data_IF_353707789492
#
_entry.id   IF_353707789492
#
_cell.length_a   1.000
_cell.length_b   1.000
_cell.length_c   1.000
_cell.angle_alpha   90.00
_cell.angle_beta   90.00
_cell.angle_gamma   90.00
#
_symmetry.space_group_name_H-M   'P 1'
#
loop_
_entity.id
_entity.type
_entity.pdbx_description
1 polymer ?
#
# COMPACT_ATOMS: atom_id res chain seq x y z
N UNK A 1 -31.80 -21.53 -9.05
CA UNK A 1 -30.61 -21.10 -8.26
C UNK A 1 -29.59 -19.92 -9.28
N UNK A 2 -29.93 -18.85 -9.61
CA UNK A 2 -29.17 -18.44 -10.75
C UNK A 2 -29.36 -16.94 -10.95
N UNK A 3 -30.10 -16.33 -9.86
CA UNK A 3 -30.22 -14.88 -9.45
C UNK A 3 -29.85 -13.93 -8.72
N UNK A 4 -28.73 -14.67 -8.12
CA UNK A 4 -28.51 -14.18 -6.68
C UNK A 4 -26.73 -13.92 -6.97
N UNK A 5 -25.61 -14.25 -8.31
CA UNK A 5 -24.71 -13.97 -8.85
C UNK A 5 -24.57 -12.41 -9.31
N UNK A 6 -25.92 -12.21 -10.02
CA UNK A 6 -25.72 -10.96 -11.06
C UNK A 6 -25.95 -9.19 -10.41
N UNK A 7 -26.36 -9.73 -9.12
CA UNK A 7 -26.38 -7.95 -8.12
C UNK A 7 -25.11 -7.93 -7.78
N UNK A 8 -24.35 -9.12 -7.78
CA UNK A 8 -22.80 -8.61 -6.64
C UNK A 8 -22.09 -7.97 -7.62
N UNK A 9 -22.11 -8.03 -8.84
CA UNK A 9 -20.91 -6.99 -10.25
C UNK A 9 -21.09 -5.94 -10.56
N UNK A 10 -22.54 -5.52 -10.04
CA UNK A 10 -22.89 -4.29 -10.25
C UNK A 10 -22.48 -3.08 -9.36
N UNK A 11 -22.51 -4.02 -7.93
CA UNK A 11 -21.69 -2.81 -7.08
C UNK A 11 -20.53 -2.95 -6.49
N UNK A 12 -19.66 -4.38 -7.08
CA UNK A 12 -18.12 -3.63 -7.57
C UNK A 12 -18.07 -2.88 -8.15
N UNK A 13 -18.54 -2.89 -9.69
CA UNK A 13 -18.14 -1.43 -10.14
C UNK A 13 -18.42 -0.35 -10.26
N UNK A 14 -19.59 0.10 -9.11
CA UNK A 14 -20.18 0.98 -8.78
C UNK A 14 -19.37 1.63 -7.73
N UNK A 15 -18.85 0.78 -6.95
CA UNK A 15 -18.07 1.12 -5.74
C UNK A 15 -16.33 1.97 -6.29
N UNK A 16 -16.14 0.93 -7.47
CA UNK A 16 -14.54 1.38 -8.14
C UNK A 16 -15.01 2.85 -8.96
N UNK A 17 -16.06 2.93 -9.74
CA UNK A 17 -16.19 3.60 -10.22
C UNK A 17 -16.61 5.30 -9.50
N UNK A 18 -16.80 5.14 -8.47
CA UNK A 18 -16.80 6.27 -7.25
C UNK A 18 -15.96 6.72 -6.88
N UNK A 19 -14.58 5.86 -6.62
CA UNK A 19 -13.64 6.05 -6.62
C UNK A 19 -12.85 6.64 -7.40
N UNK A 20 -12.89 6.20 -8.71
CA UNK A 20 -12.05 7.00 -9.83
C UNK A 20 -12.62 7.77 -9.91
N UNK A 21 -13.84 8.70 -10.14
CA UNK A 21 -14.37 9.66 -10.32
C UNK A 21 -14.19 10.57 -8.93
N UNK A 22 -13.82 10.54 -8.11
CA UNK A 22 -13.40 10.68 -6.76
C UNK A 22 -12.07 11.72 -6.89
N UNK A 23 -10.83 10.57 -7.25
CA UNK A 23 -9.78 10.56 -7.62
C UNK A 23 -9.59 11.26 -8.72
N UNK A 24 -10.05 11.12 -9.86
CA UNK A 24 -9.84 11.93 -11.52
C UNK A 24 -10.55 13.44 -10.96
N UNK A 25 -11.61 13.79 -9.86
CA UNK A 25 -12.04 15.03 -9.64
C UNK A 25 -10.88 15.88 -8.82
N UNK A 26 -10.26 15.33 -8.20
CA UNK A 26 -9.10 15.98 -6.94
C UNK A 26 -7.88 15.82 -7.95
N UNK A 27 -7.44 15.15 -8.48
CA UNK A 27 -6.47 15.23 -9.63
C UNK A 27 -6.83 16.61 -10.77
N UNK A 28 -7.85 16.52 -10.89
CA UNK A 28 -8.55 18.06 -11.65
C UNK A 28 -8.26 19.83 -10.93
N UNK A 29 -8.49 19.31 -9.90
CA UNK A 29 -8.41 20.45 -8.69
C UNK A 29 -7.05 20.39 -8.05
N UNK A 30 -5.91 20.00 -8.89
CA UNK A 30 -4.40 19.58 -8.06
C UNK A 30 -4.34 19.25 -6.24
N UNK A 31 -5.59 18.26 -6.11
CA UNK A 31 -5.33 18.18 -5.04
C UNK A 31 -4.94 16.45 -4.82
N UNK A 32 -4.75 16.11 -5.46
CA UNK A 32 -4.01 14.64 -5.37
C UNK A 32 -3.24 14.13 -7.15
N UNK A 33 -2.11 13.54 -6.41
CA UNK A 33 -1.33 13.23 -7.76
C UNK A 33 -0.72 11.45 -6.82
N UNK A 34 -0.82 10.58 -7.67
CA UNK A 34 -0.20 9.55 -7.09
C UNK A 34 -0.77 8.01 -8.15
N UNK A 35 -0.92 6.94 -7.31
CA UNK A 35 -1.30 5.60 -7.78
C UNK A 35 -2.37 4.41 -6.90
N UNK A 36 -3.55 4.54 -7.46
CA UNK A 36 -4.43 3.68 -6.77
C UNK A 36 -4.29 2.03 -7.19
N UNK A 37 -4.78 1.20 -5.82
CA UNK A 37 -4.76 0.12 -6.36
C UNK A 37 -6.45 -0.36 -5.51
N UNK A 38 -7.46 -0.92 -6.19
CA UNK A 38 -8.61 -1.36 -5.16
C UNK A 38 -8.57 -2.70 -5.29
N UNK A 39 -9.02 -3.59 -4.62
CA UNK A 39 -9.08 -5.04 -5.19
C UNK A 39 -10.13 -5.97 -4.22
N UNK A 40 -10.46 -6.78 -4.81
CA UNK A 40 -11.29 -7.53 -3.70
C UNK A 40 -11.77 -9.06 -3.86
N UNK A 41 -10.57 -9.69 -3.62
CA UNK A 41 -10.54 -11.25 -3.48
C UNK A 41 -9.56 -10.82 -4.90
N UNK A 42 -9.38 -11.72 -5.47
CA UNK A 42 -8.50 -11.63 -6.85
C UNK A 42 -8.79 -10.90 -7.93
N UNK A 43 -10.22 -10.43 -8.07
CA UNK A 43 -10.26 -8.87 -8.61
C UNK A 43 -10.09 -7.98 -8.74
N UNK A 44 -9.17 -7.45 -9.20
CA UNK A 44 -9.21 -6.06 -9.52
C UNK A 44 -9.81 -4.70 -9.90
N UNK A 45 -10.18 -4.31 -8.94
CA UNK A 45 -11.18 -3.04 -9.15
C UNK A 45 -10.92 -1.77 -10.01
N UNK A 46 -10.07 -1.17 -9.48
CA UNK A 46 -9.28 -0.05 -10.07
C UNK A 46 -7.85 -0.68 -9.92
N UNK A 47 -6.66 -0.02 -10.95
CA UNK A 47 -5.57 0.17 -10.21
C UNK A 47 -4.56 0.66 -11.92
N UNK A 48 -4.64 1.99 -11.25
CA UNK A 48 -4.45 2.97 -12.01
C UNK A 48 -3.93 4.23 -11.34
N UNK A 49 -2.66 5.38 -12.02
CA UNK A 49 -2.35 6.46 -11.39
C UNK A 49 -3.01 7.94 -12.37
N UNK A 50 -3.10 8.55 -11.58
CA UNK A 50 -3.46 9.80 -11.18
C UNK A 50 -2.52 11.06 -10.99
N UNK A 51 -2.54 12.31 -11.83
CA UNK A 51 -2.02 13.38 -12.20
C UNK A 51 -0.13 12.63 -12.58
N UNK A 52 0.63 13.64 -12.07
CA UNK A 52 2.48 13.76 -12.29
C UNK A 52 2.49 13.12 -11.46
N UNK A 53 3.97 12.00 -11.52
CA UNK A 53 4.93 11.58 -10.66
C UNK A 53 6.03 12.84 -10.68
N UNK A 54 6.16 13.76 -11.51
CA UNK A 54 6.71 14.86 -11.21
C UNK A 54 6.21 16.06 -12.13
N UNK A 55 5.68 17.04 -11.36
CA UNK A 55 5.18 17.78 -12.09
C UNK A 55 6.28 18.82 -12.98
N UNK A 56 7.26 18.87 -12.73
CA UNK A 56 8.39 19.89 -13.24
C UNK A 56 8.78 19.53 -14.48
N UNK A 57 8.50 17.97 -15.01
CA UNK A 57 9.67 17.35 -15.82
C UNK A 57 8.10 16.43 -16.66
N UNK A 58 6.73 16.98 -16.26
CA UNK A 58 5.74 16.45 -16.62
C UNK A 58 5.42 14.86 -16.80
N UNK A 59 6.21 14.17 -15.89
CA UNK A 59 5.93 12.74 -15.67
C UNK A 59 4.47 12.45 -14.70
N UNK A 60 3.96 11.37 -15.88
CA UNK A 60 2.82 11.17 -15.23
C UNK A 60 3.02 9.95 -14.05
N UNK A 61 2.10 10.09 -13.68
CA UNK A 61 1.79 8.51 -12.52
C UNK A 61 1.19 7.52 -13.38
N UNK A 62 1.92 6.14 -13.16
CA UNK A 62 1.44 5.08 -13.73
C UNK A 62 1.23 3.64 -12.34
N UNK A 63 0.59 3.02 -12.97
CA UNK A 63 0.80 1.33 -11.35
C UNK A 63 2.16 1.62 -11.18
N UNK A 64 3.40 1.57 -12.09
CA UNK A 64 4.56 1.12 -11.81
C UNK A 64 5.22 2.19 -11.25
N UNK A 65 4.92 3.08 -11.26
CA UNK A 65 5.42 4.74 -10.38
C UNK A 65 6.03 4.09 -9.17
N UNK A 66 7.63 4.87 -8.48
CA UNK A 66 7.69 4.32 -7.25
C UNK A 66 7.52 5.41 -6.64
N UNK A 67 7.09 4.90 -5.15
CA UNK A 67 7.15 5.87 -4.32
C UNK A 67 7.81 5.39 -3.32
N UNK A 68 8.45 6.80 -2.11
CA UNK A 68 9.08 6.63 -0.94
C UNK A 68 8.06 6.16 0.25
N UNK A 69 8.04 5.23 0.46
CA UNK A 69 7.08 4.69 1.21
C UNK A 69 7.01 4.99 2.75
N UNK A 70 7.49 5.75 3.15
CA UNK A 70 7.93 5.84 4.71
C UNK A 70 7.77 4.70 5.50
N UNK A 71 6.63 5.50 6.73
CA UNK A 71 6.82 4.14 8.08
C UNK A 71 5.88 2.71 7.46
N UNK A 72 5.59 2.70 5.96
CA UNK A 72 5.33 1.54 5.63
C UNK A 72 6.46 0.14 5.54
N UNK A 73 7.19 1.28 5.47
CA UNK A 73 8.75 0.15 5.92
C UNK A 73 8.64 -0.65 7.23
N UNK A 74 8.44 -0.31 8.09
CA UNK A 74 8.03 -0.78 9.28
C UNK A 74 7.36 -2.05 9.48
N UNK A 75 6.14 -1.99 8.37
CA UNK A 75 5.57 -3.37 8.41
C UNK A 75 6.27 -4.57 7.80
N UNK A 76 6.93 -4.18 6.70
CA UNK A 76 8.12 -5.02 5.78
C UNK A 76 9.45 -5.73 7.29
N UNK A 77 9.72 -5.22 7.92
CA UNK A 77 11.03 -5.16 8.36
C UNK A 77 10.43 -6.21 9.81
N UNK A 78 8.91 -5.87 10.30
CA UNK A 78 8.21 -6.24 11.28
C UNK A 78 8.16 -7.88 10.81
N UNK A 79 7.49 -8.11 8.98
CA UNK A 79 7.39 -9.76 9.01
C UNK A 79 8.37 -10.11 8.53
N UNK A 80 9.34 -9.57 8.76
CA UNK A 80 10.76 -10.07 8.37
C UNK A 80 11.33 -10.56 9.48
N UNK A 81 11.63 -9.83 10.42
CA UNK A 81 11.43 -10.27 12.22
C UNK A 81 10.94 -11.50 12.30
N UNK A 82 9.95 -11.44 12.45
CA UNK A 82 8.35 -12.28 12.44
C UNK A 82 8.44 -14.33 11.85
N UNK A 83 9.40 -13.34 10.33
CA UNK A 83 9.71 -14.87 9.51
C UNK A 83 11.15 -15.52 10.44
N UNK A 84 12.32 -14.68 10.68
CA UNK A 84 12.85 -15.63 11.53
C UNK A 84 12.81 -15.86 12.75
N UNK A 85 11.96 -15.42 13.47
CA UNK A 85 11.07 -16.45 14.41
C UNK A 85 10.69 -17.22 14.41
N UNK A 86 9.72 -17.45 13.72
CA UNK A 86 9.16 -18.96 13.09
C UNK A 86 10.38 -19.87 12.63
N UNK A 87 11.44 -19.67 12.02
CA UNK A 87 12.50 -19.97 11.97
C UNK A 87 13.43 -20.53 12.71
N UNK A 88 12.95 -19.75 14.14
CA UNK A 88 13.77 -20.07 15.35
C UNK A 88 15.02 -19.69 15.58
N UNK A 89 15.59 -18.81 14.75
CA UNK A 89 16.67 -17.76 14.33
C UNK A 89 16.93 -16.47 15.89
N UNK A 90 15.88 -16.22 15.47
CA UNK A 90 15.51 -14.83 17.00
C UNK A 90 14.22 -15.17 17.78
N UNK A 91 14.25 -14.76 18.57
CA UNK A 91 12.58 -14.41 19.21
C UNK A 91 12.18 -13.28 19.56
N UNK A 92 11.11 -12.79 19.38
CA UNK A 92 10.45 -11.56 19.74
C UNK A 92 10.42 -11.17 20.96
N UNK A 93 10.78 -11.77 22.00
CA UNK A 93 10.82 -11.87 23.62
C UNK A 93 12.48 -11.49 24.21
N UNK A 94 13.26 -12.08 22.69
CA UNK A 94 14.56 -12.16 23.53
C UNK A 94 15.21 -10.79 24.01
N UNK A 95 16.48 -10.85 24.66
CA UNK A 95 17.27 -9.34 24.76
C UNK A 95 17.78 -9.05 23.86
N UNK A 96 17.80 -7.47 23.60
CA UNK A 96 18.45 -7.36 22.62
C UNK A 96 19.96 -7.27 21.82
N UNK A 97 20.42 -7.32 23.50
CA UNK A 97 21.81 -8.08 24.10
C UNK A 97 22.72 -8.76 23.10
N UNK A 98 21.42 -9.82 22.73
CA UNK A 98 22.03 -10.73 21.69
C UNK A 98 22.25 -10.47 20.63
N UNK A 99 21.99 -9.40 20.26
CA UNK A 99 22.05 -8.92 18.64
C UNK A 99 23.06 -7.47 18.59
N UNK A 100 23.57 -6.93 19.57
CA UNK A 100 24.04 -5.18 19.83
C UNK A 100 24.73 -5.53 20.87
N UNK A 101 26.32 -5.89 21.54
CA UNK A 101 27.23 -6.02 22.29
C UNK A 101 27.06 -4.73 23.11
N UNK A 102 26.85 -3.03 22.34
CA UNK A 102 26.11 -2.33 23.15
C UNK A 102 25.04 -1.85 23.36
N UNK A 103 24.75 -1.28 25.06
CA UNK A 103 23.33 -1.22 25.30
C UNK A 103 22.46 0.10 23.79
N UNK A 104 21.39 0.04 24.07
CA UNK A 104 20.72 1.16 23.01
C UNK A 104 21.08 2.16 23.19
N UNK A 105 21.09 3.11 22.13
CA UNK A 105 21.73 4.52 22.62
C UNK A 105 20.49 5.29 23.15
N UNK A 106 21.16 5.31 24.62
CA UNK A 106 19.92 6.74 25.30
C UNK A 106 19.76 8.20 24.29
N UNK A 107 18.83 7.81 24.07
CA UNK A 107 18.34 9.34 23.83
C UNK A 107 17.64 9.76 24.26
N UNK A 108 18.83 11.53 24.70
CA UNK A 108 18.27 12.21 25.46
C UNK A 108 17.08 13.64 25.16
#
# INVERSE_FOLDING_TARGET
MAAAFRRLGACRHLFGHQLDKLLSTLQSRDEFSGSALLSKGDAIIINQGYGYANREHQVINTTETKFRIGSITKEFIAMAILMLQEQGVLSVHENLKRFTPSPPLKYK
#
